data_IF_356932893197
#
_entry.id   IF_356932893197
#
_cell.length_a   1.000
_cell.length_b   1.000
_cell.length_c   1.000
_cell.angle_alpha   90.00
_cell.angle_beta   90.00
_cell.angle_gamma   90.00
#
_symmetry.space_group_name_H-M   'P 1'
#
loop_
_entity.id
_entity.type
_entity.pdbx_description
1 polymer ?
#
# COMPACT_ATOMS: atom_id res chain seq x y z
N UNK A 1 6.81 -17.49 17.38
CA UNK A 1 5.79 -17.05 16.55
C UNK A 1 5.48 -15.57 16.83
N UNK A 2 5.73 -14.88 15.59
CA UNK A 2 5.18 -13.49 15.47
C UNK A 2 4.00 -13.65 15.12
N UNK A 3 3.69 -12.45 16.23
CA UNK A 3 2.11 -11.87 16.27
C UNK A 3 1.80 -10.72 15.65
N UNK A 4 2.48 -10.19 14.51
CA UNK A 4 2.34 -8.78 13.91
C UNK A 4 3.70 -8.19 14.14
N UNK A 5 2.64 -6.94 13.88
CA UNK A 5 4.39 -5.97 13.38
C UNK A 5 3.26 -4.34 13.92
N UNK A 6 4.04 -3.43 14.37
CA UNK A 6 3.80 -1.51 14.42
C UNK A 6 4.98 -1.00 13.74
N UNK A 7 4.07 -0.55 13.41
CA UNK A 7 4.38 0.72 12.34
C UNK A 7 4.60 2.19 12.77
N UNK A 8 5.86 3.19 12.87
CA UNK A 8 5.72 3.94 13.69
C UNK A 8 5.73 5.12 12.86
N UNK A 9 5.32 6.23 13.31
CA UNK A 9 5.65 7.56 12.19
C UNK A 9 6.47 8.73 12.73
N UNK A 10 7.29 9.56 12.33
CA UNK A 10 7.67 10.74 13.21
C UNK A 10 7.51 12.31 11.76
N UNK A 11 7.81 13.39 12.49
CA UNK A 11 8.14 14.58 11.86
C UNK A 11 9.66 14.87 11.74
N UNK A 12 10.39 14.39 12.64
CA UNK A 12 11.89 14.39 12.50
C UNK A 12 12.33 12.76 12.67
N UNK A 13 13.76 12.94 12.15
CA UNK A 13 14.23 11.09 12.20
C UNK A 13 14.83 10.72 13.89
N UNK A 14 14.88 11.81 14.48
CA UNK A 14 15.07 11.42 15.94
C UNK A 14 13.86 10.87 16.72
N UNK A 15 12.73 11.68 16.06
CA UNK A 15 10.87 11.51 16.56
C UNK A 15 10.91 12.96 16.81
N UNK A 16 9.27 13.03 17.80
CA UNK A 16 8.77 11.76 18.24
C UNK A 16 8.51 10.81 17.73
N UNK A 17 8.26 9.60 17.26
CA UNK A 17 7.46 8.44 16.98
C UNK A 17 6.35 8.40 17.63
N UNK A 18 4.74 7.87 16.81
CA UNK A 18 3.78 7.88 17.01
C UNK A 18 3.47 6.36 16.29
N UNK A 19 2.67 5.67 16.90
CA UNK A 19 2.32 4.33 16.70
C UNK A 19 1.04 4.83 14.97
N UNK A 20 1.25 4.35 13.68
CA UNK A 20 0.36 4.79 12.93
C UNK A 20 -0.73 3.18 11.99
N UNK A 21 0.05 2.51 12.89
CA UNK A 21 -0.65 0.97 12.33
C UNK A 21 -0.29 -0.25 13.14
N UNK A 22 -1.13 -0.98 12.90
CA UNK A 22 -0.49 -2.24 13.69
C UNK A 22 -0.99 -3.54 12.83
N UNK A 23 -0.45 -4.66 12.78
CA UNK A 23 -0.98 -5.77 11.81
C UNK A 23 -1.20 -6.95 13.46
N UNK A 24 -2.36 -7.92 12.97
CA UNK A 24 -2.37 -8.74 14.15
C UNK A 24 -2.69 -9.74 13.28
N UNK A 25 -1.33 -11.32 13.46
CA UNK A 25 -1.47 -12.78 12.46
C UNK A 25 -1.18 -11.81 10.59
N UNK A 26 -1.06 -13.03 10.29
CA UNK A 26 -0.56 -12.97 8.45
C UNK A 26 0.16 -11.28 8.04
N UNK A 27 1.25 -11.65 8.01
CA UNK A 27 2.19 -11.05 7.38
C UNK A 27 1.91 -10.15 5.89
N UNK A 28 1.16 -9.06 5.64
CA UNK A 28 0.78 -8.55 5.05
C UNK A 28 2.31 -7.35 5.16
N UNK A 29 3.55 -7.72 4.42
CA UNK A 29 4.61 -6.79 4.16
C UNK A 29 4.41 -5.29 3.81
N UNK A 30 3.20 -4.77 3.81
CA UNK A 30 3.16 -3.11 2.81
C UNK A 30 1.95 -2.48 4.16
N UNK A 31 2.60 -1.45 4.13
CA UNK A 31 1.54 -0.43 4.81
C UNK A 31 1.59 0.79 3.54
N UNK A 32 0.39 1.86 3.51
CA UNK A 32 -0.21 2.58 3.42
C UNK A 32 -0.46 3.61 4.12
N UNK A 33 0.29 4.80 4.31
CA UNK A 33 -0.17 5.79 5.31
C UNK A 33 -1.08 6.61 4.47
N UNK A 34 -2.56 6.53 4.73
CA UNK A 34 -3.42 7.94 3.91
C UNK A 34 -3.77 9.13 4.65
N UNK A 35 -2.74 9.03 6.14
CA UNK A 35 -3.00 10.14 6.96
C UNK A 35 -2.02 11.29 6.80
N UNK A 36 -0.90 10.97 5.71
CA UNK A 36 0.00 12.13 5.43
C UNK A 36 -0.27 13.36 4.39
N UNK A 37 0.06 14.12 5.22
CA UNK A 37 -0.07 15.54 3.76
C UNK A 37 0.99 15.45 2.68
N UNK A 38 0.75 15.85 1.49
CA UNK A 38 1.73 15.77 0.04
C UNK A 38 2.62 17.05 0.26
N UNK A 39 4.31 16.58 -0.04
CA UNK A 39 4.89 17.51 0.38
C UNK A 39 5.67 17.95 1.58
N UNK A 40 5.24 17.19 2.81
CA UNK A 40 5.96 16.87 3.85
C UNK A 40 6.75 15.53 4.22
N UNK A 41 7.90 15.72 4.39
CA UNK A 41 8.59 14.71 4.84
C UNK A 41 8.39 13.86 6.21
N UNK A 42 8.10 12.50 6.32
CA UNK A 42 7.72 11.91 7.17
C UNK A 42 8.60 10.69 7.42
N UNK A 43 8.97 10.14 8.58
CA UNK A 43 10.25 9.16 8.68
C UNK A 43 9.29 7.86 9.68
N UNK A 44 9.50 6.87 9.39
CA UNK A 44 9.33 5.60 9.44
C UNK A 44 10.04 4.72 10.16
N UNK A 45 9.32 3.86 11.12
CA UNK A 45 10.10 2.51 11.69
C UNK A 45 9.25 1.34 11.39
N UNK A 46 9.50 0.24 11.53
CA UNK A 46 8.62 -0.95 11.98
C UNK A 46 9.37 -1.48 12.80
N UNK A 47 8.77 -2.08 14.02
CA UNK A 47 9.08 -3.38 14.77
C UNK A 47 8.17 -4.69 15.33
N UNK A 48 8.66 -6.13 14.94
CA UNK A 48 7.98 -6.98 15.33
C UNK A 48 7.44 -7.18 16.22
N UNK A 49 6.65 -7.53 16.67
CA UNK A 49 5.66 -7.65 17.78
C UNK A 49 4.94 -9.58 18.02
N UNK A 50 5.50 -10.10 19.47
CA UNK A 50 5.80 -11.11 19.61
C UNK A 50 4.73 -11.36 20.85
N UNK A 51 4.70 -12.83 21.34
CA UNK A 51 3.87 -12.73 22.81
C UNK A 51 4.61 -11.92 24.22
N UNK A 52 5.76 -11.93 24.17
CA UNK A 52 6.95 -11.07 24.85
C UNK A 52 6.62 -9.63 24.88
N UNK A 53 6.26 -9.28 23.57
CA UNK A 53 6.29 -7.45 23.42
C UNK A 53 7.13 -7.12 21.96
N UNK A 54 7.33 -5.80 21.92
CA UNK A 54 7.77 -5.31 20.37
C UNK A 54 9.08 -5.81 20.67
N UNK A 55 9.43 -6.14 19.37
CA UNK A 55 11.07 -6.33 19.26
C UNK A 55 12.21 -5.16 18.57
N UNK A 56 12.79 -5.13 18.57
CA UNK A 56 13.66 -4.17 17.84
C UNK A 56 13.15 -3.57 16.84
N UNK A 57 13.50 -1.69 16.66
CA UNK A 57 12.99 -1.50 15.65
C UNK A 57 13.59 -1.45 14.32
N UNK A 58 13.54 -1.77 13.43
CA UNK A 58 14.31 -1.37 11.91
C UNK A 58 15.02 -0.03 11.79
N UNK A 59 16.33 0.27 10.94
CA UNK A 59 16.66 1.43 10.79
C UNK A 59 15.45 2.58 10.18
N UNK A 60 15.65 3.78 10.49
CA UNK A 60 14.22 4.54 9.98
C UNK A 60 14.80 5.16 8.33
N UNK A 61 13.36 5.20 7.64
CA UNK A 61 13.72 5.19 6.30
C UNK A 61 12.66 6.92 6.03
N UNK A 62 12.78 7.49 5.19
CA UNK A 62 12.30 8.62 4.83
C UNK A 62 11.40 9.04 3.62
N UNK A 63 10.35 9.01 3.96
CA UNK A 63 9.57 9.10 2.22
C UNK A 63 8.93 10.69 2.17
N UNK A 64 8.52 11.13 1.04
CA UNK A 64 7.50 12.52 0.84
C UNK A 64 6.82 12.49 0.28
N UNK A 65 5.56 11.78 0.30
CA UNK A 65 4.16 11.36 -0.30
C UNK A 65 3.77 12.94 -1.20
N UNK A 66 3.22 12.30 -2.29
CA UNK A 66 2.84 13.42 -3.06
C UNK A 66 1.37 13.24 -2.68
N UNK A 67 0.56 14.46 -2.58
CA UNK A 67 -1.29 14.53 -2.71
C UNK A 67 -1.40 14.10 -4.33
N UNK A 68 -2.24 13.10 -4.04
CA UNK A 68 -3.08 12.62 -5.12
C UNK A 68 -3.43 13.83 -5.62
N UNK A 69 -3.01 14.36 -7.08
CA UNK A 69 -4.12 15.09 -8.01
C UNK A 69 -5.56 14.45 -7.71
N UNK A 70 -6.49 15.24 -6.51
CA UNK A 70 -7.74 14.50 -7.27
C UNK A 70 -8.22 14.84 -8.57
N UNK A 71 -8.67 14.09 -9.21
CA UNK A 71 -8.98 13.74 -10.98
C UNK A 71 -9.68 14.90 -11.21
N UNK A 72 -10.12 16.10 -11.84
CA UNK A 72 -11.16 16.95 -12.10
C UNK A 72 -12.36 16.26 -12.08
N UNK A 73 -13.56 16.81 -11.64
CA UNK A 73 -14.63 16.11 -11.07
C UNK A 73 -14.91 15.28 -12.64
N UNK A 74 -14.72 15.92 -13.42
CA UNK A 74 -15.06 15.18 -14.86
C UNK A 74 -14.61 14.25 -15.48
N UNK A 75 -13.26 13.64 -14.63
CA UNK A 75 -12.50 12.45 -14.85
C UNK A 75 -12.57 11.41 -13.37
N UNK A 76 -13.93 11.88 -12.53
CA UNK A 76 -14.73 10.53 -11.58
C UNK A 76 -14.66 9.50 -12.01
N UNK A 77 -14.42 8.62 -11.86
CA UNK A 77 -14.10 7.22 -12.53
C UNK A 77 -15.75 6.71 -12.69
N UNK A 78 -16.02 6.96 -14.04
CA UNK A 78 -18.02 6.21 -14.18
C UNK A 78 -16.88 4.77 -14.43
N UNK A 79 -17.58 4.15 -13.01
CA UNK A 79 -17.40 2.68 -13.22
C UNK A 79 -18.50 2.32 -14.89
N UNK A 80 -17.88 1.97 -15.01
CA UNK A 80 -18.06 1.44 -16.78
C UNK A 80 -19.68 0.09 -16.08
N UNK A 81 -20.56 0.56 -15.71
CA UNK A 81 -21.08 -0.54 -15.26
C UNK A 81 -21.78 -1.43 -16.22
N UNK A 82 -21.54 -2.11 -16.21
CA UNK A 82 -21.37 -3.65 -16.70
C UNK A 82 -20.48 -4.48 -18.20
N UNK A 83 -19.92 -3.80 -18.65
CA UNK A 83 -18.64 -4.44 -18.81
C UNK A 83 -18.09 -5.79 -18.23
N UNK A 84 -18.91 -6.76 -18.30
CA UNK A 84 -17.94 -8.24 -18.08
C UNK A 84 -16.80 -7.96 -19.10
N UNK A 85 -15.80 -8.47 -18.80
CA UNK A 85 -14.08 -8.55 -19.55
C UNK A 85 -14.54 -9.80 -20.61
N UNK A 86 -15.33 -9.56 -21.55
CA UNK A 86 -14.94 -10.36 -22.54
C UNK A 86 -13.80 -10.74 -23.04
N UNK A 87 -12.95 -11.87 -22.25
CA UNK A 87 -12.22 -12.37 -22.83
C UNK A 87 -12.00 -12.91 -24.27
N UNK A 88 -12.00 -11.90 -24.99
CA UNK A 88 -11.78 -12.96 -26.54
C UNK A 88 -10.47 -13.01 -26.76
N UNK A 89 -9.92 -14.28 -26.73
CA UNK A 89 -8.89 -14.71 -26.98
C UNK A 89 -8.55 -14.37 -28.77
N UNK A 90 -8.18 -13.65 -29.54
CA UNK A 90 -8.29 -13.70 -31.19
C UNK A 90 -7.73 -15.14 -31.60
N UNK A 91 -8.27 -16.26 -32.58
CA UNK A 91 -6.87 -17.16 -33.22
C UNK A 91 -7.34 -16.44 -34.63
N UNK A 92 -6.11 -15.98 -35.48
CA UNK A 92 -6.21 -15.86 -37.08
C UNK A 92 -6.28 -17.12 -37.87
N UNK A 93 -7.33 -18.19 -38.40
CA UNK A 93 -7.71 -19.30 -39.28
C UNK A 93 -6.72 -18.98 -40.43
N UNK A 94 -5.41 -19.57 -40.51
CA UNK A 94 -5.19 -19.75 -41.95
C UNK A 94 -5.61 -20.79 -42.30
N UNK A 95 -6.31 -20.34 -43.48
CA UNK A 95 -6.51 -21.61 -44.71
C UNK A 95 -8.05 -22.11 -44.35
N UNK A 96 -9.03 -21.75 -43.36
CA UNK A 96 -10.52 -22.00 -43.73
C UNK A 96 -11.17 -23.43 -43.13
N UNK A 97 -9.48 -24.70 -42.77
CA UNK A 97 -9.77 -25.69 -42.04
C UNK A 97 -9.96 -26.09 -40.55
N UNK A 98 -10.62 -26.32 -39.98
CA UNK A 98 -11.03 -26.48 -38.18
C UNK A 98 -9.94 -28.08 -38.20
N UNK A 99 -9.10 -28.33 -37.55
CA UNK A 99 -8.90 -28.94 -37.16
C UNK A 99 -8.56 -28.59 -35.36
#
# INVERSE_FOLDING_TARGET
>A
VFNGAVIQRAPFPEGPFETVGTWSYNTTKCYADTTVIGGKRYYYRVAEVNKAGTGAYSDVVSAIPCSGRELPEEWSLMNLSGASISSEVSYNPVNNRTF
#
